data_IF_898748491195
#
_entry.id   IF_898748491195
#
_cell.length_a   1.000
_cell.length_b   1.000
_cell.length_c   1.000
_cell.angle_alpha   90.00
_cell.angle_beta   90.00
_cell.angle_gamma   90.00
#
_symmetry.space_group_name_H-M   'P 1'
#
loop_
_entity.id
_entity.type
_entity.pdbx_description
1 polymer ?
#
# COMPACT_ATOMS: atom_id res chain seq x y z
N UNK A 1 -0.17 -3.89 -11.16
CA UNK A 1 0.39 -5.12 -11.16
C UNK A 1 -0.38 -5.83 -9.60
N UNK A 2 -1.32 -6.47 -10.03
CA UNK A 2 -1.52 -7.81 -8.24
C UNK A 2 -1.32 -8.69 -7.64
N UNK A 3 -0.09 -8.39 -6.42
CA UNK A 3 0.47 -9.82 -6.24
C UNK A 3 -0.27 -10.79 -5.75
N UNK A 4 -1.61 -10.40 -5.71
CA UNK A 4 -2.41 -11.46 -5.50
C UNK A 4 -3.01 -13.06 -6.37
N UNK A 5 -2.25 -12.65 -7.43
CA UNK A 5 -2.39 -13.37 -8.84
C UNK A 5 -0.86 -14.32 -8.82
N UNK A 6 -0.99 -15.16 -8.17
CA UNK A 6 0.44 -16.09 -8.64
C UNK A 6 1.25 -16.11 -10.17
N UNK A 7 0.04 -16.45 -10.77
CA UNK A 7 0.54 -16.63 -11.62
C UNK A 7 1.05 -15.45 -12.40
N UNK A 8 1.08 -13.82 -11.80
CA UNK A 8 1.56 -13.11 -12.73
C UNK A 8 2.88 -13.00 -11.69
N UNK A 9 2.84 -12.98 -10.44
CA UNK A 9 3.84 -13.13 -9.69
C UNK A 9 5.11 -13.80 -10.10
N UNK A 10 4.67 -15.32 -10.46
CA UNK A 10 5.90 -15.99 -11.55
C UNK A 10 6.07 -15.54 -12.27
N UNK A 11 5.30 -15.19 -13.28
CA UNK A 11 5.68 -14.46 -15.10
C UNK A 11 6.11 -13.16 -14.64
N UNK A 12 6.27 -12.24 -13.68
CA UNK A 12 6.79 -11.10 -13.76
C UNK A 12 7.99 -10.56 -13.86
N UNK A 13 9.33 -11.75 -13.61
CA UNK A 13 10.60 -11.42 -13.53
C UNK A 13 10.81 -12.12 -15.50
N UNK A 14 10.66 -12.93 -15.71
CA UNK A 14 10.15 -13.17 -17.16
C UNK A 14 9.46 -12.51 -18.36
N UNK A 15 8.61 -11.42 -17.89
CA UNK A 15 8.11 -10.64 -18.57
C UNK A 15 9.47 -9.16 -18.64
N UNK A 16 10.20 -8.78 -17.35
CA UNK A 16 10.93 -8.03 -17.42
C UNK A 16 12.07 -8.36 -18.39
N UNK A 17 12.19 -9.84 -18.56
CA UNK A 17 13.35 -9.64 -18.89
C UNK A 17 13.21 -10.11 -20.44
N UNK A 18 12.47 -10.07 -20.74
CA UNK A 18 11.75 -10.35 -21.80
C UNK A 18 11.38 -8.67 -22.55
N UNK A 19 10.94 -8.16 -22.04
CA UNK A 19 10.76 -6.78 -22.20
C UNK A 19 12.27 -5.87 -22.38
N UNK A 20 13.07 -6.19 -21.37
CA UNK A 20 14.33 -4.83 -21.36
C UNK A 20 15.67 -5.77 -21.52
N UNK A 21 15.68 -7.16 -22.03
CA UNK A 21 16.58 -8.13 -21.98
C UNK A 21 17.58 -8.40 -21.08
N UNK A 22 18.93 -8.50 -21.06
CA UNK A 22 20.25 -8.40 -20.67
C UNK A 22 20.70 -7.28 -20.49
N UNK A 23 19.86 -6.28 -21.05
CA UNK A 23 20.66 -4.50 -20.98
C UNK A 23 19.94 -4.22 -19.42
N UNK A 24 20.77 -4.22 -18.00
CA UNK A 24 20.65 -3.46 -17.15
C UNK A 24 19.93 -2.03 -17.60
N UNK A 25 18.74 -1.43 -16.50
CA UNK A 25 18.32 -0.53 -16.86
C UNK A 25 19.79 0.25 -15.55
N UNK A 26 19.58 1.40 -15.58
CA UNK A 26 20.95 2.18 -14.92
C UNK A 26 20.24 2.79 -13.86
N UNK A 27 18.99 2.77 -13.61
CA UNK A 27 18.17 2.74 -12.29
C UNK A 27 17.02 2.06 -12.68
N UNK A 28 16.44 1.63 -11.35
CA UNK A 28 15.39 0.77 -11.76
C UNK A 28 14.54 1.35 -10.15
N UNK A 29 13.38 2.09 -10.67
CA UNK A 29 12.31 2.75 -9.11
C UNK A 29 11.01 1.83 -9.12
N UNK A 30 11.33 1.34 -7.78
CA UNK A 30 10.19 0.62 -7.29
C UNK A 30 9.21 1.66 -6.12
N UNK A 31 8.12 1.79 -6.66
CA UNK A 31 7.27 2.31 -5.63
C UNK A 31 6.27 0.95 -4.85
N UNK A 32 6.64 1.16 -4.01
CA UNK A 32 6.32 0.23 -2.90
C UNK A 32 7.30 -0.80 -2.91
N UNK A 33 8.04 -1.17 -1.77
CA UNK A 33 8.65 -1.85 -0.26
C UNK A 33 8.26 -3.24 -1.31
N UNK A 34 7.19 -3.34 -1.13
CA UNK A 34 6.61 -4.76 -1.90
C UNK A 34 7.51 -5.53 -3.68
N UNK A 35 7.69 -4.75 -3.87
CA UNK A 35 8.69 -4.64 -5.66
C UNK A 35 9.52 -5.64 -4.65
N UNK A 36 10.17 -5.18 -3.55
CA UNK A 36 11.31 -6.01 -3.49
C UNK A 36 11.40 -7.73 -2.81
N UNK A 37 10.07 -8.13 -3.26
CA UNK A 37 10.17 -9.56 -3.34
C UNK A 37 10.83 -10.69 -4.31
N UNK A 38 11.33 -9.54 -5.59
CA UNK A 38 11.97 -9.85 -6.99
C UNK A 38 13.01 -9.56 -6.83
N UNK A 39 13.64 -9.10 -5.51
CA UNK A 39 14.98 -8.40 -5.71
C UNK A 39 16.05 -9.98 -5.68
N UNK A 40 16.10 -10.80 -5.80
CA UNK A 40 17.07 -11.81 -6.09
C UNK A 40 16.54 -12.01 -7.57
N UNK A 41 15.31 -12.21 -8.39
CA UNK A 41 15.50 -12.52 -9.78
C UNK A 41 15.82 -11.47 -10.41
N UNK A 42 16.21 -9.97 -10.30
CA UNK A 42 16.64 -8.82 -10.16
C UNK A 42 18.15 -8.92 -10.32
N UNK A 43 18.84 -9.36 -8.88
CA UNK A 43 20.37 -9.51 -9.38
C UNK A 43 20.61 -10.57 -10.14
N UNK A 44 20.02 -11.39 -10.31
CA UNK A 44 20.04 -12.97 -11.02
C UNK A 44 19.78 -12.12 -12.42
N UNK A 45 19.18 -11.32 -12.70
CA UNK A 45 18.44 -10.79 -14.80
C UNK A 45 20.21 -9.67 -15.01
N UNK A 46 20.30 -8.69 -13.85
CA UNK A 46 20.78 -7.71 -14.43
C UNK A 46 22.29 -7.40 -13.18
N UNK A 47 22.84 -7.98 -12.12
CA UNK A 47 23.75 -7.90 -11.44
C UNK A 47 23.59 -6.80 -10.45
N UNK A 48 24.20 -6.25 -10.19
CA UNK A 48 24.28 -5.17 -9.08
C UNK A 48 23.67 -3.54 -9.79
N UNK A 49 22.32 -3.39 -10.29
CA UNK A 49 21.82 -2.63 -10.63
C UNK A 49 21.08 -1.51 -9.66
N UNK A 50 20.98 -0.24 -9.58
CA UNK A 50 21.08 0.40 -8.66
C UNK A 50 19.59 0.76 -8.37
N UNK A 51 19.04 0.18 -7.59
CA UNK A 51 17.24 0.28 -7.12
C UNK A 51 17.24 1.37 -6.42
N UNK A 52 16.05 2.11 -6.33
CA UNK A 52 15.31 3.17 -5.53
C UNK A 52 14.07 2.88 -4.93
N UNK A 53 13.94 2.30 -3.69
CA UNK A 53 12.49 2.32 -3.06
C UNK A 53 11.68 3.56 -2.78
N UNK A 54 10.70 3.78 -3.37
CA UNK A 54 10.01 4.79 -2.79
C UNK A 54 8.47 4.04 -1.91
N UNK A 55 8.82 4.47 -0.87
CA UNK A 55 7.45 3.82 0.07
C UNK A 55 7.24 4.35 1.43
N UNK A 56 6.32 4.00 1.95
CA UNK A 56 5.97 4.63 3.17
C UNK A 56 6.37 3.78 4.57
N UNK A 57 6.34 2.67 3.99
CA UNK A 57 7.05 1.31 5.29
C UNK A 57 8.47 1.26 4.92
N UNK A 58 9.32 1.62 5.53
CA UNK A 58 10.93 0.94 5.36
C UNK A 58 10.93 -0.90 5.14
N UNK A 59 10.05 -1.64 5.26
CA UNK A 59 10.04 -2.79 5.59
C UNK A 59 9.29 -3.45 4.25
N UNK A 60 10.20 -5.02 4.28
CA UNK A 60 10.01 -6.21 3.46
C UNK A 60 9.24 -6.78 4.05
N UNK A 61 8.29 -7.37 3.77
CA UNK A 61 7.60 -8.37 3.93
C UNK A 61 7.65 -9.80 3.15
N UNK A 62 7.28 -10.64 3.50
CA UNK A 62 7.03 -12.45 3.25
C UNK A 62 6.02 -11.80 2.22
N UNK A 63 6.26 -12.75 0.82
CA UNK A 63 5.49 -13.13 -0.47
C UNK A 63 4.00 -13.29 0.25
N UNK A 64 3.75 -14.44 1.34
CA UNK A 64 3.33 -14.51 2.09
C UNK A 64 2.14 -13.67 2.44
N UNK A 65 2.53 -12.58 3.09
CA UNK A 65 1.97 -11.61 3.90
C UNK A 65 1.37 -10.80 2.64
N UNK A 66 1.84 -10.28 1.61
CA UNK A 66 1.30 -9.10 0.61
C UNK A 66 0.11 -10.07 0.03
N UNK A 67 0.12 -11.23 -0.06
CA UNK A 67 -0.99 -12.45 -0.90
C UNK A 67 -2.10 -12.41 0.28
N UNK A 68 -1.60 -12.60 1.45
CA UNK A 68 -2.70 -12.85 2.57
C UNK A 68 -3.63 -11.49 3.01
N UNK A 69 -4.78 -11.67 3.24
CA UNK A 69 -5.84 -10.25 3.48
C UNK A 69 -5.44 -10.26 5.15
N UNK A 70 -4.56 -10.96 5.76
CA UNK A 70 -4.17 -10.60 7.07
C UNK A 70 -3.47 -9.30 7.78
N UNK A 71 -4.55 -8.66 8.52
CA UNK A 71 -3.69 -7.86 8.82
C UNK A 71 -2.57 -7.85 10.35
N UNK A 72 -2.24 -9.18 10.32
CA UNK A 72 -0.89 -9.51 11.45
C UNK A 72 0.05 -9.29 10.55
N UNK A 73 0.55 -8.15 11.66
CA UNK A 73 2.32 -8.09 10.62
C UNK A 73 3.07 -8.83 11.15
N UNK A 74 3.60 -9.81 10.07
CA UNK A 74 4.53 -10.80 10.72
C UNK A 74 6.05 -10.44 10.99
N UNK A 75 6.32 -11.41 11.81
CA UNK A 75 7.90 -10.93 12.72
C UNK A 75 8.75 -10.52 11.90
N UNK A 76 8.52 -12.22 10.57
CA UNK A 76 9.74 -11.71 9.71
C UNK A 76 9.96 -10.62 8.68
N UNK A 77 10.46 -9.37 9.06
CA UNK A 77 10.31 -8.50 8.10
C UNK A 77 11.84 -7.58 8.31
N UNK A 78 12.21 -7.23 6.86
CA UNK A 78 13.55 -7.15 6.68
C UNK A 78 13.37 -5.91 6.77
N UNK A 79 14.37 -4.78 7.27
CA UNK A 79 14.19 -3.56 6.77
C UNK A 79 15.36 -3.08 5.47
N UNK A 80 14.80 -2.52 4.71
CA UNK A 80 15.36 -2.16 3.25
C UNK A 80 17.13 -1.87 3.61
N UNK A 81 17.33 -1.41 5.13
CA UNK A 81 19.29 -0.36 4.79
C UNK A 81 19.87 -1.71 5.25
N UNK A 82 19.07 -2.72 6.02
CA UNK A 82 20.01 -4.17 5.90
C UNK A 82 20.30 -4.94 4.79
N UNK A 83 19.98 -4.24 3.28
CA UNK A 83 20.10 -4.98 2.48
C UNK A 83 21.12 -4.23 1.39
N UNK A 84 21.36 -3.21 1.96
CA UNK A 84 22.94 -2.33 1.40
C UNK A 84 24.21 -2.73 1.22
N UNK A 85 24.41 -3.86 2.06
CA UNK A 85 25.46 -4.80 1.69
C UNK A 85 25.23 -5.83 0.22
N UNK A 86 24.09 -6.05 0.37
CA UNK A 86 23.83 -6.99 -0.93
C UNK A 86 23.44 -6.80 -2.29
N UNK A 87 22.69 -5.48 -1.66
CA UNK A 87 22.25 -4.48 -3.07
C UNK A 87 22.50 -3.41 -2.93
N UNK A 88 22.59 -2.68 -4.46
CA UNK A 88 22.68 -1.21 -4.61
C UNK A 88 21.76 -0.29 -4.23
N UNK A 89 21.11 -0.39 -3.06
CA UNK A 89 19.85 0.08 -3.09
C UNK A 89 19.43 1.46 -2.17
N UNK A 90 18.88 2.52 -2.45
CA UNK A 90 18.65 3.55 -1.41
C UNK A 90 17.06 3.76 -1.47
N UNK A 91 16.69 3.74 -0.32
CA UNK A 91 15.34 3.97 -0.08
C UNK A 91 14.77 5.41 0.33
N UNK A 92 13.76 5.95 -0.25
CA UNK A 92 12.99 7.56 -0.22
C UNK A 92 11.80 7.25 0.65
N UNK A 93 11.72 7.57 1.29
CA UNK A 93 10.37 7.40 2.85
C UNK A 93 9.51 8.57 1.71
N UNK A 94 8.26 8.16 1.41
CA UNK A 94 7.30 8.57 1.09
C UNK A 94 5.97 8.27 1.67
N UNK A 95 5.77 9.03 2.89
CA UNK A 95 4.95 9.09 4.33
C UNK A 95 3.56 9.16 3.50
N UNK A 96 2.63 8.95 4.33
CA UNK A 96 1.51 8.75 3.40
C UNK A 96 0.26 10.04 4.17
N UNK A 97 0.94 10.44 4.92
CA UNK A 97 0.36 12.07 5.51
C UNK A 97 -1.14 11.77 6.23
N UNK A 98 -1.05 10.68 6.51
CA UNK A 98 -2.76 10.20 6.97
C UNK A 98 -3.43 11.21 7.98
N UNK A 99 -2.74 11.74 9.21
CA UNK A 99 -3.01 12.64 10.26
C UNK A 99 -3.47 13.64 9.70
N UNK A 100 -2.16 14.48 8.59
CA UNK A 100 -2.32 15.84 8.04
C UNK A 100 -3.69 15.90 7.12
N UNK A 101 -3.88 15.07 6.42
CA UNK A 101 -5.37 14.82 5.54
C UNK A 101 -6.54 15.24 6.52
N UNK A 102 -6.77 14.23 7.57
CA UNK A 102 -7.75 14.05 8.32
C UNK A 102 -7.27 15.49 8.82
N UNK A 103 -6.70 15.94 9.30
CA UNK A 103 -6.71 17.87 9.81
C UNK A 103 -6.57 18.63 8.98
N UNK A 104 -6.49 18.59 7.49
CA UNK A 104 -6.81 19.25 6.34
C UNK A 104 -8.26 19.03 6.15
N UNK A 105 -9.41 18.22 6.66
CA UNK A 105 -10.51 17.55 6.02
C UNK A 105 -11.15 18.71 7.96
N UNK A 106 -10.56 18.82 8.61
CA UNK A 106 -11.28 19.74 9.77
C UNK A 106 -11.14 21.04 9.42
N UNK A 107 -10.72 21.34 7.95
CA UNK A 107 -10.75 22.79 8.02
C UNK A 107 -11.40 22.97 7.11
N UNK A 108 -11.70 22.42 5.72
CA UNK A 108 -12.74 22.26 4.55
C UNK A 108 -13.96 21.81 4.80
N UNK A 109 -13.73 20.48 5.90
CA UNK A 109 -15.74 20.58 6.03
C UNK A 109 -15.91 21.04 7.37
N UNK A 110 -17.14 22.21 6.99
CA UNK A 110 -18.09 22.42 8.23
C UNK A 110 -18.64 21.31 9.07
N UNK A 111 -18.41 21.38 10.20
CA UNK A 111 -18.63 20.26 11.29
C UNK A 111 -18.28 18.75 10.69
N UNK A 112 -17.48 18.91 10.58
CA UNK A 112 -17.03 17.41 10.48
C UNK A 112 -16.77 16.78 11.36
N UNK A 113 -17.65 15.31 11.03
CA UNK A 113 -17.87 14.53 12.33
C UNK A 113 -17.50 12.93 12.24
N UNK A 114 -17.53 12.91 10.52
CA UNK A 114 -16.87 11.49 10.28
C UNK A 114 -16.11 11.07 9.36
N UNK A 115 -15.62 10.07 9.11
CA UNK A 115 -14.29 9.99 8.27
C UNK A 115 -14.68 8.51 8.14
N UNK A 116 -14.86 8.51 6.26
CA UNK A 116 -14.49 7.30 5.85
C UNK A 116 -13.09 6.95 5.03
N UNK A 117 -12.99 5.90 5.33
CA UNK A 117 -11.74 5.31 4.50
C UNK A 117 -11.94 4.17 3.67
N UNK A 118 -11.80 4.61 2.63
CA UNK A 118 -12.06 4.19 0.87
C UNK A 118 -10.54 2.75 0.88
N UNK A 119 -10.48 1.66 1.06
CA UNK A 119 -9.27 1.07 0.34
C UNK A 119 -9.82 -0.52 -0.01
N UNK A 120 -8.62 -0.96 -0.80
CA UNK A 120 -9.19 -2.68 -0.62
C UNK A 120 -8.84 -3.63 0.53
N UNK A 121 -8.98 -4.45 0.49
CA UNK A 121 -8.10 -5.67 1.72
C UNK A 121 -6.81 -5.72 1.61
N UNK A 122 -5.87 -5.59 0.49
CA UNK A 122 -4.64 -6.13 0.25
C UNK A 122 -3.61 -4.36 1.02
N UNK A 123 -2.75 -5.30 1.15
CA UNK A 123 -1.16 -4.07 1.21
C UNK A 123 -1.29 -2.98 0.41
N UNK A 124 -0.85 -1.83 0.73
CA UNK A 124 -0.97 -0.99 2.15
C UNK A 124 -2.51 -0.83 2.94
N UNK A 125 -3.42 -0.97 2.45
CA UNK A 125 -4.79 -0.33 3.35
C UNK A 125 -4.94 -0.84 4.50
N UNK A 126 -4.87 -2.00 4.80
CA UNK A 126 -4.92 -2.67 5.93
C UNK A 126 -4.31 -2.01 7.51
N UNK A 127 -2.90 -1.97 6.57
CA UNK A 127 -2.00 -1.26 8.00
C UNK A 127 -2.13 0.65 7.93
N UNK A 128 -2.76 1.47 6.44
CA UNK A 128 -3.45 2.25 6.94
C UNK A 128 -4.78 2.37 7.72
N UNK A 129 -5.54 1.79 7.67
CA UNK A 129 -6.66 1.78 8.32
C UNK A 129 -6.21 1.57 10.11
N UNK A 130 -5.21 0.59 10.14
CA UNK A 130 -5.05 0.79 11.50
C UNK A 130 -4.14 1.79 11.99
N UNK A 131 -3.41 2.22 11.22
CA UNK A 131 -2.91 3.88 11.30
C UNK A 131 -3.96 4.92 11.62
N UNK A 132 -4.94 4.76 10.72
CA UNK A 132 -6.25 5.91 10.77
C UNK A 132 -6.81 5.74 12.17
N UNK A 133 -6.99 4.55 12.32
CA UNK A 133 -7.56 4.23 13.49
C UNK A 133 -7.34 5.01 14.60
N UNK A 134 -5.96 4.62 15.04
CA UNK A 134 -4.94 5.23 15.99
C UNK A 134 -5.05 6.89 15.96
N UNK A 135 -4.46 7.40 14.93
CA UNK A 135 -4.85 8.42 14.89
C UNK A 135 -6.21 9.36 15.04
N UNK A 136 -6.98 8.84 14.99
CA UNK A 136 -8.50 9.32 14.88
C UNK A 136 -8.65 9.05 16.55
N UNK A 137 -9.00 7.93 17.08
CA UNK A 137 -8.75 8.29 18.16
C UNK A 137 -8.22 8.70 19.34
N UNK A 138 -7.34 9.33 19.00
CA UNK A 138 -6.30 10.29 19.72
C UNK A 138 -6.24 10.99 19.92
N UNK A 139 -6.15 11.67 18.35
CA UNK A 139 -5.95 13.28 17.97
C UNK A 139 -6.95 13.81 17.87
N UNK A 140 -8.04 12.88 17.56
CA UNK A 140 -9.51 12.94 16.90
C UNK A 140 -10.37 12.55 17.43
N UNK A 141 -10.85 12.61 18.68
CA UNK A 141 -12.03 11.60 19.64
C UNK A 141 -13.36 11.99 19.13
N UNK A 142 -13.36 13.05 18.41
CA UNK A 142 -15.48 13.71 18.24
C UNK A 142 -15.88 12.97 17.00
N UNK A 143 -14.40 12.27 16.02
CA UNK A 143 -15.26 11.78 14.67
C UNK A 143 -14.99 10.34 15.02
N UNK A 144 -16.38 10.22 13.98
CA UNK A 144 -16.87 8.79 13.51
C UNK A 144 -15.82 8.25 12.81
N UNK A 145 -15.14 7.13 12.94
CA UNK A 145 -14.67 6.06 11.66
C UNK A 145 -15.15 5.21 11.35
N UNK A 146 -15.14 4.71 9.94
CA UNK A 146 -15.20 3.83 9.29
C UNK A 146 -14.65 3.30 8.15
N UNK A 147 -13.88 2.14 8.31
CA UNK A 147 -12.69 1.87 7.50
C UNK A 147 -13.86 1.20 5.87
N UNK A 148 -14.08 1.13 4.57
CA UNK A 148 -15.18 0.72 3.91
C UNK A 148 -14.11 -0.05 2.82
N UNK A 149 -13.64 -1.32 3.13
CA UNK A 149 -12.75 -2.25 2.18
C UNK A 149 -14.13 -2.90 1.35
N UNK A 150 -12.86 -3.26 -0.11
CA UNK A 150 -13.28 -4.16 -1.02
C UNK A 150 -13.75 -5.66 -0.79
N UNK A 151 -13.28 -5.91 0.82
CA UNK A 151 -13.06 -7.28 1.33
C UNK A 151 -14.65 -7.75 1.68
N UNK A 152 -15.41 -6.55 2.32
CA UNK A 152 -16.44 -6.31 3.47
C UNK A 152 -17.36 -5.61 3.05
N UNK A 153 -17.30 -5.14 1.67
CA UNK A 153 -18.50 -4.30 1.04
C UNK A 153 -18.17 -4.72 -0.57
N UNK A 154 -19.58 -4.98 -1.28
CA UNK A 154 -19.66 -4.79 -2.27
C UNK A 154 -19.73 -3.69 -2.97
N UNK A 155 -19.36 -3.25 -4.40
CA UNK A 155 -19.85 -2.22 -5.19
C UNK A 155 -21.25 -1.46 -4.68
N UNK A 156 -22.12 -2.17 -5.01
CA UNK A 156 -23.68 -1.50 -4.84
C UNK A 156 -23.45 -0.97 -2.85
N UNK A 157 -22.75 -1.70 -2.00
CA UNK A 157 -22.83 -1.32 -0.92
C UNK A 157 -22.03 0.08 -0.70
N UNK A 158 -20.99 0.10 -1.48
CA UNK A 158 -20.11 1.03 -1.26
C UNK A 158 -20.49 2.34 -2.35
N UNK A 159 -21.46 2.18 -3.09
CA UNK A 159 -22.29 3.16 -3.49
C UNK A 159 -23.43 3.77 -2.96
N UNK A 160 -23.90 2.91 -1.90
CA UNK A 160 -25.05 3.27 -1.01
C UNK A 160 -24.56 4.18 0.30
N UNK A 161 -23.10 3.81 0.52
CA UNK A 161 -22.13 4.31 1.99
C UNK A 161 -21.92 5.25 1.35
N UNK A 162 -21.71 5.81 0.40
CA UNK A 162 -21.24 7.08 -0.74
C UNK A 162 -22.27 8.23 -0.24
N UNK A 163 -23.25 7.59 -1.31
CA UNK A 163 -24.78 8.62 -1.76
C UNK A 163 -25.24 8.48 -0.58
N UNK A 164 -25.00 7.78 0.96
CA UNK A 164 -25.79 8.63 2.01
C UNK A 164 -25.33 8.91 3.20
N UNK A 165 -23.77 9.89 2.69
CA UNK A 165 -23.02 9.99 3.10
C UNK A 165 -23.77 11.84 3.51
N UNK A 166 -23.97 12.24 4.44
CA UNK A 166 -24.02 13.72 4.67
C UNK A 166 -22.72 14.77 4.55
N UNK A 167 -22.79 15.79 4.67
CA UNK A 167 -22.23 16.61 4.16
C UNK A 167 -21.10 17.12 5.32
N UNK A 168 -21.35 16.34 6.15
CA UNK A 168 -20.19 16.25 7.78
C UNK A 168 -19.01 15.24 7.28
N UNK A 169 -19.43 14.76 6.71
CA UNK A 169 -18.20 13.08 6.07
C UNK A 169 -17.38 13.40 5.37
N UNK A 170 -16.09 13.41 5.78
CA UNK A 170 -14.94 13.54 4.90
C UNK A 170 -14.64 12.38 4.81
N UNK A 171 -14.05 11.84 2.95
CA UNK A 171 -13.97 10.24 2.65
C UNK A 171 -12.32 10.54 1.94
N UNK A 172 -11.76 9.46 2.44
CA UNK A 172 -10.38 9.37 2.54
C UNK A 172 -10.31 7.78 1.49
N UNK A 173 -9.57 8.29 0.31
CA UNK A 173 -9.33 7.53 -0.66
C UNK A 173 -7.69 6.96 -0.89
N UNK A 174 -7.62 5.37 -1.17
CA UNK A 174 -6.50 4.79 -1.01
C UNK A 174 -6.58 4.33 -2.63
N UNK A 175 -6.88 3.45 -2.63
CA UNK A 175 -6.86 1.84 -3.42
C UNK A 175 -8.63 1.18 -3.47
N UNK A 176 -8.64 1.01 -4.44
CA UNK A 176 -10.48 0.41 -4.59
C UNK A 176 -10.04 -0.57 -5.25
N UNK A 177 -9.64 -2.15 -5.41
CA UNK A 177 -9.47 -3.34 -6.71
C UNK A 177 -11.10 -3.98 -5.89
N UNK A 178 -11.90 -3.71 -6.50
CA UNK A 178 -13.10 -4.86 -6.61
C UNK A 178 -12.67 -6.69 -7.60
N UNK A 179 -12.64 -7.57 -6.81
CA UNK A 179 -12.43 -8.51 -7.39
C UNK A 179 -13.84 -8.75 -8.21
N UNK A 180 -13.60 -8.66 -9.34
CA UNK A 180 -14.64 -9.44 -10.34
C UNK A 180 -14.94 -10.66 -10.27
N UNK A 181 -15.84 -11.43 -9.65
CA UNK A 181 -16.71 -12.31 -9.30
C UNK A 181 -17.12 -13.05 -10.79
#
# INVERSE_FOLDING_TARGET
FMVNDSVMVDRFPQMLLNKYGKTPPKLLVLLGSMSMIFREEIKEMWGDVSILVCDSDPYIYTEEYYRKRDVTTPENKIHVDSLRDDYNITFMHTPAYLKESVKLMTRMIPKYEKTYFLGDGIYPNPEYNKQLKNIITRDFPYLQYQFISSYNYTLPELYNALRNADKETGVLVSTWFAETL
#
